data_IF_176233849744
#
_entry.id   IF_176233849744
#
_cell.length_a   1.000
_cell.length_b   1.000
_cell.length_c   1.000
_cell.angle_alpha   90.00
_cell.angle_beta   90.00
_cell.angle_gamma   90.00
#
_symmetry.space_group_name_H-M   'P 1'
#
loop_
_entity.id
_entity.type
_entity.pdbx_description
1 polymer ?
#
# COMPACT_ATOMS: atom_id res chain seq x y z
N UNK A 1 17.74 8.34 -13.78
CA UNK A 1 16.57 8.82 -13.76
C UNK A 1 16.29 8.41 -12.66
N UNK A 2 15.94 9.79 -11.32
CA UNK A 2 15.35 10.10 -10.18
C UNK A 2 13.96 9.05 -10.29
N UNK A 3 13.56 8.38 -9.46
CA UNK A 3 12.11 7.80 -9.09
C UNK A 3 11.38 9.43 -8.45
N UNK A 4 10.62 9.25 -9.06
CA UNK A 4 9.66 9.94 -8.24
C UNK A 4 8.93 9.75 -6.88
N UNK A 5 9.69 10.51 -6.20
CA UNK A 5 10.19 10.68 -4.60
C UNK A 5 8.21 10.34 -4.54
N UNK A 6 7.49 9.39 -3.88
CA UNK A 6 6.69 9.26 -2.88
C UNK A 6 6.46 10.26 -1.73
N UNK A 7 6.29 11.49 -1.88
CA UNK A 7 5.82 12.67 -0.39
C UNK A 7 4.91 11.43 0.15
N UNK A 8 5.71 11.15 1.30
CA UNK A 8 5.63 10.45 2.45
C UNK A 8 4.19 10.91 3.13
N UNK A 9 2.65 11.69 3.04
CA UNK A 9 2.63 12.09 3.46
C UNK A 9 2.19 11.25 5.26
N UNK A 10 2.48 12.03 6.41
CA UNK A 10 2.20 11.02 7.28
C UNK A 10 1.02 10.45 7.71
N UNK A 11 1.42 9.01 7.77
CA UNK A 11 -0.27 8.28 8.05
C UNK A 11 -0.44 8.35 9.15
N UNK A 12 -1.79 9.14 9.09
CA UNK A 12 -2.52 8.96 10.55
C UNK A 12 -2.84 7.63 10.82
N UNK A 13 -2.68 7.64 12.19
CA UNK A 13 -3.08 6.42 12.94
C UNK A 13 -4.65 5.86 12.35
N UNK A 14 -5.01 4.50 12.38
CA UNK A 14 -6.35 4.23 11.85
C UNK A 14 -6.99 4.11 13.57
N UNK A 15 -8.08 4.45 13.17
CA UNK A 15 -8.99 3.58 14.93
C UNK A 15 -8.92 2.09 14.84
N UNK A 16 -7.99 1.97 15.74
CA UNK A 16 -7.78 0.59 16.70
C UNK A 16 -8.89 -0.08 17.01
N UNK A 17 -10.20 0.25 17.06
CA UNK A 17 -10.91 -0.59 17.78
C UNK A 17 -11.78 -1.07 16.15
N UNK A 18 -12.19 -0.11 15.44
CA UNK A 18 -12.59 -0.75 14.19
C UNK A 18 -11.45 -1.33 13.05
N UNK A 19 -10.57 -2.05 13.78
CA UNK A 19 -9.73 -2.49 13.18
C UNK A 19 -9.05 -3.76 14.26
N UNK A 20 -9.50 -3.87 15.35
CA UNK A 20 -9.12 -4.82 16.31
C UNK A 20 -9.02 -5.94 15.75
N UNK A 21 -9.71 -6.84 14.63
CA UNK A 21 -9.77 -8.17 13.98
C UNK A 21 -8.79 -8.41 13.38
N UNK A 22 -7.71 -7.85 12.93
CA UNK A 22 -6.82 -7.30 12.25
C UNK A 22 -5.30 -6.70 13.17
N UNK A 23 -5.80 -7.23 14.87
CA UNK A 23 -4.64 -7.22 15.79
C UNK A 23 -3.77 -8.77 15.92
N UNK A 24 -2.34 -8.49 15.71
CA UNK A 24 -1.66 -9.73 16.15
C UNK A 24 -1.40 -9.85 17.66
N UNK A 25 -2.31 -10.28 18.51
CA UNK A 25 -1.53 -10.42 20.12
C UNK A 25 -0.91 -11.53 20.46
N UNK A 26 -0.34 -12.09 19.67
CA UNK A 26 0.62 -13.14 20.13
C UNK A 26 2.06 -12.73 20.48
N UNK A 27 2.72 -12.91 21.50
CA UNK A 27 3.92 -11.94 21.95
C UNK A 27 5.05 -12.55 20.93
N UNK A 28 4.74 -13.82 20.90
CA UNK A 28 6.45 -13.91 19.72
C UNK A 28 6.65 -13.52 18.18
N UNK A 29 4.69 -13.37 18.05
CA UNK A 29 4.51 -12.78 16.18
C UNK A 29 5.24 -11.41 16.56
N UNK A 30 4.71 -10.50 17.88
CA UNK A 30 5.01 -9.43 18.03
C UNK A 30 6.80 -8.90 17.98
N UNK A 31 7.05 -9.88 18.92
CA UNK A 31 8.81 -9.69 19.12
C UNK A 31 9.25 -10.10 17.58
N UNK A 32 8.96 -10.98 16.84
CA UNK A 32 9.09 -11.24 15.29
C UNK A 32 9.08 -9.92 15.01
N UNK A 33 7.36 -9.32 14.27
CA UNK A 33 7.76 -8.18 13.73
C UNK A 33 8.48 -6.92 13.69
N UNK A 34 8.29 -6.85 15.25
CA UNK A 34 9.54 -5.52 15.90
C UNK A 34 10.94 -5.96 15.15
N UNK A 35 11.55 -6.76 15.66
CA UNK A 35 12.86 -7.47 15.15
C UNK A 35 13.09 -7.29 13.81
N UNK A 36 11.77 -7.46 12.89
CA UNK A 36 12.11 -6.88 11.01
C UNK A 36 11.99 -5.58 11.40
N UNK A 37 11.20 -4.83 12.12
CA UNK A 37 11.78 -3.07 12.17
C UNK A 37 12.79 -2.52 12.51
N UNK A 38 13.69 -3.34 13.46
CA UNK A 38 15.10 -3.17 14.09
C UNK A 38 15.98 -3.56 12.98
N UNK A 39 16.15 -4.83 11.83
CA UNK A 39 16.61 -5.53 11.10
C UNK A 39 16.21 -4.34 9.80
N UNK A 40 15.04 -3.99 9.01
CA UNK A 40 15.18 -3.48 7.74
C UNK A 40 14.76 -1.78 7.92
N UNK A 41 14.97 -1.58 9.48
CA UNK A 41 14.79 0.15 9.26
C UNK A 41 14.20 1.28 8.77
N UNK A 42 12.76 0.39 8.62
CA UNK A 42 11.68 1.12 7.73
C UNK A 42 11.42 2.85 8.50
N UNK A 43 11.09 4.06 7.85
CA UNK A 43 10.48 5.01 8.86
C UNK A 43 9.23 4.63 9.28
N UNK A 44 9.09 5.23 10.93
CA UNK A 44 7.90 5.46 11.26
C UNK A 44 7.63 6.43 11.67
N UNK A 45 6.45 6.88 11.71
CA UNK A 45 6.04 7.84 12.15
C UNK A 45 5.15 7.25 13.38
N UNK A 46 5.87 8.22 14.43
CA UNK A 46 5.52 8.06 15.61
C UNK A 46 4.33 9.38 16.53
N UNK A 47 3.16 9.22 16.45
CA UNK A 47 2.12 9.94 17.14
C UNK A 47 2.22 10.42 18.85
N UNK A 48 2.16 11.32 19.15
CA UNK A 48 1.97 11.48 20.74
C UNK A 48 1.20 11.94 21.27
N UNK A 49 0.06 11.03 21.91
CA UNK A 49 -1.45 11.18 22.35
C UNK A 49 -2.06 11.54 21.35
N UNK A 50 -1.55 11.23 19.89
CA UNK A 50 -2.34 11.41 19.15
C UNK A 50 -2.96 12.53 18.53
N UNK A 51 -1.81 13.35 19.28
CA UNK A 51 -1.55 14.97 18.20
C UNK A 51 -0.58 15.18 17.61
N UNK A 52 0.58 15.47 17.89
CA UNK A 52 2.05 15.86 17.22
C UNK A 52 2.43 14.88 16.72
N UNK A 53 3.20 14.83 15.38
CA UNK A 53 4.07 13.51 15.29
C UNK A 53 5.50 14.19 14.85
N UNK A 54 6.45 12.77 14.56
CA UNK A 54 7.28 12.58 14.27
C UNK A 54 7.84 11.67 13.45
N UNK A 55 8.60 11.56 12.80
CA UNK A 55 9.43 10.60 12.34
C UNK A 55 10.99 10.08 12.93
N UNK A 56 10.48 8.51 13.33
CA UNK A 56 11.65 7.94 13.67
C UNK A 56 11.92 6.61 13.18
N UNK A 57 13.08 5.85 14.04
CA UNK A 57 13.40 4.07 13.85
C UNK A 57 13.34 3.37 15.13
N UNK A 58 13.14 1.66 14.28
CA UNK A 58 13.07 1.41 15.66
C UNK A 58 14.45 1.18 15.34
N UNK A 59 15.39 1.01 17.09
CA UNK A 59 16.90 0.94 17.27
C UNK A 59 17.29 -0.43 17.88
N UNK A 60 16.28 -0.90 18.70
CA UNK A 60 16.38 -2.31 19.25
C UNK A 60 15.57 -2.72 19.60
N UNK A 61 15.38 -4.23 20.09
CA UNK A 61 14.39 -4.85 21.10
C UNK A 61 15.02 -5.18 22.09
N UNK A 62 15.04 -5.08 23.22
CA UNK A 62 16.46 -5.19 24.57
C UNK A 62 15.88 -6.56 25.01
N UNK A 63 16.88 -7.45 25.53
CA UNK A 63 16.30 -8.57 26.22
C UNK A 63 15.34 -9.05 27.38
N UNK A 64 14.61 -7.70 27.87
CA UNK A 64 13.64 -7.47 28.90
C UNK A 64 12.31 -7.27 28.03
N UNK A 65 12.53 -7.46 27.08
CA UNK A 65 11.49 -6.97 25.68
C UNK A 65 11.16 -5.20 25.41
N UNK A 66 11.77 -4.45 26.42
CA UNK A 66 11.41 -3.06 25.67
C UNK A 66 11.78 -2.45 24.56
N UNK A 67 11.52 -1.79 23.53
CA UNK A 67 11.51 -1.17 22.59
C UNK A 67 12.02 0.21 22.33
N UNK A 68 13.39 -0.17 21.32
CA UNK A 68 14.07 1.60 21.54
C UNK A 68 13.78 1.97 20.42
N UNK A 69 13.33 3.54 20.60
CA UNK A 69 13.45 4.16 19.05
C UNK A 69 14.28 5.16 19.20
N UNK A 70 14.53 6.02 18.16
CA UNK A 70 15.09 6.69 17.41
C UNK A 70 14.44 8.12 17.94
N UNK A 71 15.68 9.27 18.79
CA UNK A 71 14.94 10.57 18.85
C UNK A 71 14.85 11.61 18.05
N UNK A 72 13.95 12.43 17.76
CA UNK A 72 13.54 13.10 16.99
C UNK A 72 14.94 14.39 16.87
N UNK A 73 15.42 15.73 15.71
CA UNK A 73 16.43 16.45 16.14
C UNK A 73 15.17 17.18 17.16
N UNK A 74 14.30 17.98 17.17
CA UNK A 74 13.44 18.03 18.13
C UNK A 74 13.04 17.66 19.74
N UNK A 75 14.35 18.74 20.50
CA UNK A 75 14.53 18.30 21.77
C UNK A 75 12.88 18.29 22.79
N UNK A 76 12.42 19.90 21.86
CA UNK A 76 10.60 19.53 22.96
C UNK A 76 10.44 18.88 22.88
N UNK A 77 9.76 17.75 21.18
CA UNK A 77 9.12 17.35 20.97
C UNK A 77 9.44 16.08 21.77
N UNK A 78 10.83 15.98 21.91
CA UNK A 78 11.30 14.32 22.02
C UNK A 78 11.08 14.09 23.98
N UNK A 79 10.80 15.32 24.92
CA UNK A 79 10.39 16.08 25.96
C UNK A 79 8.88 15.33 26.09
N UNK A 80 8.12 15.69 25.37
CA UNK A 80 6.85 15.46 25.37
C UNK A 80 6.52 14.24 24.99
N UNK A 81 7.29 13.32 24.21
CA UNK A 81 7.61 12.43 23.87
C UNK A 81 7.50 11.33 24.97
N UNK A 82 8.48 11.50 25.24
CA UNK A 82 8.87 10.35 26.97
C UNK A 82 8.41 11.33 27.91
N UNK A 83 7.36 11.76 28.10
CA UNK A 83 6.05 11.78 29.18
C UNK A 83 4.94 11.87 28.72
N UNK A 84 4.51 11.27 27.58
CA UNK A 84 3.54 11.32 27.17
C UNK A 84 3.08 9.68 27.20
N UNK A 85 1.73 9.63 27.62
CA UNK A 85 1.37 8.07 28.05
C UNK A 85 1.54 6.83 27.06
N UNK A 86 1.72 7.55 25.70
CA UNK A 86 1.94 6.43 24.85
C UNK A 86 1.88 6.62 23.54
N UNK A 87 2.94 6.32 22.74
CA UNK A 87 3.20 6.62 21.73
C UNK A 87 2.76 5.72 19.96
N UNK A 88 1.70 6.36 19.39
CA UNK A 88 1.09 5.12 18.18
C UNK A 88 2.12 5.62 17.18
N UNK A 89 2.63 4.03 17.07
CA UNK A 89 3.54 3.91 15.95
C UNK A 89 2.99 3.64 14.49
N UNK A 90 3.24 4.32 13.34
CA UNK A 90 2.59 3.57 12.14
C UNK A 90 3.91 3.50 11.31
N UNK A 91 3.83 2.73 10.76
CA UNK A 91 4.91 2.13 9.64
C UNK A 91 4.61 0.98 8.42
N UNK A 92 5.31 0.83 7.46
CA UNK A 92 4.66 0.04 6.30
C UNK A 92 5.85 -0.87 6.13
N UNK A 93 5.96 -2.45 6.60
CA UNK A 93 6.76 -3.17 6.21
C UNK A 93 6.80 -4.37 5.15
N UNK A 94 7.44 -4.60 4.23
CA UNK A 94 7.36 -5.02 2.92
C UNK A 94 5.54 -4.72 2.77
N UNK A 95 5.51 -3.46 2.16
CA UNK A 95 4.32 -3.14 1.74
C UNK A 95 3.12 -2.97 2.79
N UNK A 96 2.99 -3.85 3.80
CA UNK A 96 2.07 -4.21 5.22
C UNK A 96 2.12 -3.36 6.02
N UNK A 97 1.23 -2.35 6.42
CA UNK A 97 0.98 -0.90 7.40
C UNK A 97 0.67 -1.98 8.38
N UNK A 98 1.69 -1.48 9.22
CA UNK A 98 1.49 -1.83 10.40
C UNK A 98 1.50 -0.64 11.58
N UNK A 99 0.61 -0.43 12.82
CA UNK A 99 0.11 0.30 13.70
C UNK A 99 0.21 -0.50 15.32
N UNK A 100 0.58 0.14 15.86
CA UNK A 100 1.25 -0.25 17.28
C UNK A 100 1.46 0.75 18.53
N UNK A 101 0.97 0.65 19.87
CA UNK A 101 1.20 1.95 20.74
C UNK A 101 1.99 1.25 21.40
N UNK A 102 3.34 2.12 21.92
CA UNK A 102 4.53 2.10 22.73
C UNK A 102 4.11 2.68 24.15
N UNK A 103 3.75 2.03 25.06
CA UNK A 103 3.26 2.65 26.37
C UNK A 103 4.45 3.26 27.37
N UNK A 104 4.18 4.18 27.80
CA UNK A 104 5.00 4.66 29.16
C UNK A 104 6.26 5.33 28.12
N UNK A 105 6.55 5.59 27.26
CA UNK A 105 7.59 6.01 26.58
C UNK A 105 8.62 6.82 27.45
N UNK A 106 9.91 6.69 27.53
CA UNK A 106 11.23 7.09 28.78
C UNK A 106 12.11 7.60 27.49
N UNK A 107 12.46 9.34 27.68
CA UNK A 107 14.11 9.48 27.36
C UNK A 107 14.98 8.55 27.48
N UNK A 108 15.84 8.13 27.22
CA UNK A 108 17.05 7.42 27.23
C UNK A 108 18.59 7.77 26.63
N UNK A 109 19.70 7.45 26.50
CA UNK A 109 20.62 7.29 25.73
C UNK A 109 21.10 6.23 25.12
N UNK A 110 21.19 6.16 23.90
CA UNK A 110 21.59 4.97 23.37
C UNK A 110 22.30 4.73 22.63
N UNK A 111 23.45 4.04 22.75
CA UNK A 111 24.44 4.44 21.68
C UNK A 111 25.11 5.56 21.70
N UNK A 112 25.15 6.13 22.86
CA UNK A 112 25.75 7.67 22.86
C UNK A 112 25.00 8.38 22.23
N UNK A 113 23.66 8.71 21.80
CA UNK A 113 22.55 9.54 21.09
C UNK A 113 21.28 9.28 21.79
N UNK A 114 20.70 10.44 21.86
CA UNK A 114 19.44 10.38 22.55
C UNK A 114 18.20 9.35 21.25
N UNK A 115 17.54 8.67 22.54
CA UNK A 115 16.56 7.88 21.95
C UNK A 115 14.98 7.85 22.90
N UNK A 116 13.87 6.96 22.78
CA UNK A 116 12.97 6.69 24.07
C UNK A 116 12.94 5.47 23.75
N UNK A 117 12.66 4.66 25.07
CA UNK A 117 12.32 3.12 25.36
C UNK A 117 11.05 2.96 26.01
N UNK A 118 10.49 2.15 25.25
CA UNK A 118 9.15 1.49 25.61
C UNK A 118 8.94 0.31 26.34
N UNK A 119 7.92 0.06 26.55
CA UNK A 119 6.84 -1.28 27.17
C UNK A 119 6.50 -2.08 25.60
N UNK A 120 7.04 -3.66 25.51
CA UNK A 120 6.36 -4.08 24.43
C UNK A 120 5.07 -4.22 24.30
N UNK A 121 4.50 -3.68 23.16
CA UNK A 121 3.22 -3.39 22.77
C UNK A 121 2.20 -4.44 23.07
N UNK A 122 1.21 -4.43 23.79
CA UNK A 122 0.11 -5.56 23.56
C UNK A 122 -0.12 -6.00 22.67
N UNK A 123 -0.59 -5.31 21.62
CA UNK A 123 -0.79 -5.76 20.08
C UNK A 123 -0.20 -5.11 18.97
N UNK A 124 -0.11 -5.09 17.89
CA UNK A 124 0.69 -4.86 16.69
C UNK A 124 -0.93 -5.16 15.53
N UNK A 125 -1.33 -4.34 15.43
CA UNK A 125 -2.31 -3.62 14.07
C UNK A 125 -1.72 -3.98 12.87
N UNK A 126 -2.35 -5.57 12.03
CA UNK A 126 -1.24 -5.90 10.87
C UNK A 126 -2.26 -6.13 9.71
N UNK A 127 -2.12 -4.68 8.88
CA UNK A 127 -3.44 -4.80 7.97
C UNK A 127 -2.75 -4.93 6.51
N UNK A 128 -2.97 -5.68 6.46
CA UNK A 128 -2.32 -6.75 4.40
C UNK A 128 -3.87 -6.54 4.02
N UNK A 129 -4.55 -5.58 3.32
CA UNK A 129 -5.54 -5.47 2.61
C UNK A 129 -5.76 -6.41 1.39
N UNK A 130 -4.74 -6.63 1.03
CA UNK A 130 -4.74 -7.14 -0.52
C UNK A 130 -4.36 -8.71 -0.30
N UNK A 131 -4.69 -9.32 -0.92
CA UNK A 131 -5.15 -11.35 -1.43
C UNK A 131 -4.12 -10.86 -2.57
N UNK A 132 -4.19 -10.03 -3.23
CA UNK A 132 -3.02 -10.39 -4.70
C UNK A 132 -2.04 -9.30 -4.38
N UNK A 133 -0.96 -9.94 -4.99
CA UNK A 133 0.00 -8.78 -5.28
C UNK A 133 -0.09 -8.09 -6.74
N UNK A 134 0.22 -7.01 -6.88
CA UNK A 134 0.15 -5.76 -8.13
C UNK A 134 1.37 -5.36 -8.61
N UNK A 135 1.48 -6.07 -9.77
CA UNK A 135 2.27 -5.48 -10.48
C UNK A 135 2.13 -4.34 -11.86
N UNK A 136 2.69 -2.98 -11.42
CA UNK A 136 2.88 -2.02 -12.89
C UNK A 136 3.17 -2.63 -14.02
N UNK A 137 2.03 -2.11 -14.75
CA UNK A 137 2.20 -2.41 -16.24
C UNK A 137 3.42 -1.26 -17.12
N UNK A 138 4.02 -1.62 -18.10
CA UNK A 138 5.44 -0.80 -18.67
C UNK A 138 4.53 0.70 -19.16
N UNK A 139 5.58 1.27 -19.04
CA UNK A 139 4.91 2.69 -20.08
C UNK A 139 5.28 2.52 -21.04
N UNK A 140 6.20 1.69 -21.10
CA UNK A 140 6.75 1.99 -22.89
C UNK A 140 5.66 1.15 -24.01
N UNK A 141 4.99 0.03 -23.21
CA UNK A 141 4.60 -0.92 -23.85
C UNK A 141 3.14 -1.21 -22.62
N UNK A 142 2.34 0.00 -23.20
CA UNK A 142 0.80 -0.09 -22.55
C UNK A 142 0.04 -1.30 -22.56
N UNK A 143 -0.31 -1.79 -21.37
CA UNK A 143 -1.05 -2.98 -21.26
C UNK A 143 -2.39 -1.90 -21.30
N UNK A 144 -3.71 -2.43 -22.20
CA UNK A 144 -4.92 -2.15 -22.68
C UNK A 144 -6.14 -3.61 -21.96
N UNK A 145 -7.06 -2.58 -21.75
CA UNK A 145 -8.45 -3.09 -22.09
C UNK A 145 -9.11 -2.64 -22.62
N UNK A 146 -10.38 -3.19 -23.80
CA UNK A 146 -11.46 -2.80 -24.45
C UNK A 146 -12.74 -3.17 -23.58
N UNK A 147 -12.92 -1.94 -23.30
CA UNK A 147 -14.27 -1.56 -22.50
C UNK A 147 -15.67 -1.77 -24.11
N UNK A 148 -16.70 -2.84 -24.13
CA UNK A 148 -17.50 -2.74 -24.75
C UNK A 148 -18.87 -2.15 -24.02
N UNK A 149 -19.46 -0.82 -24.42
CA UNK A 149 -20.39 -0.13 -23.35
C UNK A 149 -21.17 0.28 -24.58
N UNK A 150 -22.61 0.16 -24.04
CA UNK A 150 -24.30 0.43 -24.92
C UNK A 150 -24.97 1.89 -24.29
N UNK A 151 -24.22 2.77 -24.66
CA UNK A 151 -25.26 4.18 -23.76
C UNK A 151 -26.76 3.86 -24.24
N UNK A 152 -27.29 4.80 -23.82
CA UNK A 152 -29.32 5.08 -23.89
C UNK A 152 -29.71 5.09 -25.33
N UNK A 153 -28.44 5.52 -26.62
CA UNK A 153 -28.68 5.58 -27.67
C UNK A 153 -28.29 4.37 -28.40
N UNK A 154 -28.62 3.54 -27.62
CA UNK A 154 -28.31 2.01 -28.42
C UNK A 154 -26.82 1.40 -29.04
N UNK A 155 -25.80 2.37 -29.17
CA UNK A 155 -24.69 2.86 -30.53
C UNK A 155 -24.04 2.00 -29.25
N UNK A 156 -23.25 0.72 -29.79
CA UNK A 156 -21.93 0.13 -29.33
C UNK A 156 -20.62 1.04 -29.37
N UNK A 157 -20.43 1.67 -28.44
CA UNK A 157 -18.61 1.79 -28.08
C UNK A 157 -17.92 1.06 -27.58
N UNK A 158 -16.82 1.12 -28.65
CA UNK A 158 -15.57 0.46 -27.65
C UNK A 158 -14.81 1.35 -27.24
N UNK A 159 -14.32 1.56 -25.97
CA UNK A 159 -13.53 2.11 -25.29
C UNK A 159 -12.34 1.58 -24.84
N UNK A 160 -10.86 2.30 -25.05
CA UNK A 160 -9.80 1.46 -24.86
C UNK A 160 -9.18 2.01 -23.36
N UNK A 161 -9.10 1.67 -22.41
CA UNK A 161 -8.31 1.96 -21.54
C UNK A 161 -6.69 1.47 -21.04
N UNK A 162 -6.18 2.45 -20.99
CA UNK A 162 -4.40 2.22 -20.55
C UNK A 162 -4.50 1.85 -19.06
N UNK A 163 -4.12 0.65 -19.12
CA UNK A 163 -3.78 -0.72 -17.34
C UNK A 163 -2.54 0.38 -16.89
N UNK A 164 -2.78 0.50 -15.58
CA UNK A 164 -1.28 0.98 -14.57
C UNK A 164 -1.01 -0.14 -14.33
N UNK A 165 -1.82 -0.77 -13.31
CA UNK A 165 -1.72 -2.08 -12.62
C UNK A 165 -2.36 -3.17 -13.00
N UNK A 166 -2.04 -4.25 -12.62
CA UNK A 166 -2.89 -5.68 -12.84
C UNK A 166 -2.63 -6.54 -11.48
N UNK A 167 -3.54 -7.44 -10.74
CA UNK A 167 -3.07 -8.26 -10.03
C UNK A 167 -4.06 -9.32 -9.99
N UNK A 168 -4.06 -10.93 -9.22
CA UNK A 168 -5.03 -11.88 -9.80
C UNK A 168 -6.51 -11.60 -9.56
N UNK A 169 -7.18 -10.58 -8.48
CA UNK A 169 -7.79 -10.30 -8.25
C UNK A 169 -8.51 -8.69 -9.09
N UNK A 170 -7.95 -8.04 -9.49
CA UNK A 170 -8.38 -6.72 -10.57
C UNK A 170 -7.22 -6.18 -11.01
N UNK A 171 -7.28 -5.17 -12.04
CA UNK A 171 -6.62 -4.45 -12.70
C UNK A 171 -7.12 -2.79 -12.53
N UNK A 172 -6.14 -1.72 -12.18
CA UNK A 172 -6.75 -0.67 -12.46
C UNK A 172 -6.22 0.15 -13.87
N UNK A 173 -6.77 1.15 -14.00
CA UNK A 173 -6.46 1.69 -15.49
C UNK A 173 -6.98 3.56 -15.43
N UNK A 174 -6.19 4.20 -15.96
CA UNK A 174 -6.37 5.36 -16.43
C UNK A 174 -7.82 5.84 -16.79
N UNK A 175 -8.88 6.79 -16.50
CA UNK A 175 -9.82 7.17 -16.24
C UNK A 175 -10.09 7.78 -17.47
N UNK A 176 -10.42 7.61 -19.44
CA UNK A 176 -10.40 8.45 -20.21
C UNK A 176 -11.94 9.26 -19.79
N UNK A 177 -11.32 10.75 -20.32
CA UNK A 177 -11.86 11.95 -19.49
C UNK A 177 -13.49 12.24 -20.11
N UNK A 178 -14.09 11.72 -21.08
CA UNK A 178 -15.58 11.83 -21.14
C UNK A 178 -16.17 10.63 -21.88
N UNK A 179 -15.62 9.33 -22.17
CA UNK A 179 -16.20 7.92 -23.10
C UNK A 179 -17.02 7.18 -22.08
N UNK A 180 -16.26 7.10 -20.58
CA UNK A 180 -16.82 6.21 -19.73
C UNK A 180 -17.41 6.89 -18.24
N UNK A 181 -18.30 6.09 -17.87
CA UNK A 181 -18.49 6.78 -16.07
C UNK A 181 -18.47 5.38 -15.20
N UNK A 182 -16.47 5.77 -14.62
CA UNK A 182 -16.02 5.03 -13.20
C UNK A 182 -16.28 5.28 -12.64
N UNK A 183 -17.85 4.68 -11.89
CA UNK A 183 -18.13 5.40 -10.53
C UNK A 183 -18.43 3.54 -9.94
N UNK A 184 -17.66 4.14 -8.16
CA UNK A 184 -17.92 2.62 -7.84
C UNK A 184 -18.93 2.32 -7.52
N UNK A 185 -18.69 0.68 -7.82
CA UNK A 185 -20.17 0.37 -8.17
C UNK A 185 -20.89 -0.26 -9.60
N UNK A 186 -20.02 0.92 -10.73
CA UNK A 186 -20.10 0.20 -11.87
C UNK A 186 -20.00 -1.12 -12.15
N UNK A 187 -20.54 -1.76 -13.18
CA UNK A 187 -19.83 -3.45 -13.72
C UNK A 187 -20.09 -3.00 -15.07
N UNK A 188 -19.04 -3.91 -15.76
CA UNK A 188 -18.81 -3.52 -17.17
C UNK A 188 -18.79 -5.15 -17.35
N UNK A 189 -19.59 -5.50 -17.93
CA UNK A 189 -19.88 -6.94 -18.61
C UNK A 189 -19.04 -7.29 -19.51
N UNK A 190 -18.93 -6.39 -20.50
CA UNK A 190 -18.13 -6.38 -21.53
C UNK A 190 -16.95 -5.95 -21.95
N UNK A 191 -15.94 -6.67 -21.24
CA UNK A 191 -14.70 -6.26 -21.06
C UNK A 191 -13.73 -7.38 -21.55
N UNK A 192 -12.24 -7.16 -22.58
CA UNK A 192 -11.52 -7.62 -23.17
C UNK A 192 -10.35 -7.07 -22.86
N UNK A 193 -9.27 -8.11 -22.08
CA UNK A 193 -8.02 -7.78 -21.57
C UNK A 193 -6.93 -8.42 -22.46
N UNK A 194 -6.49 -6.95 -23.29
CA UNK A 194 -5.46 -7.59 -24.34
C UNK A 194 -3.71 -7.57 -23.97
N UNK A 195 -3.62 -8.95 -23.40
CA UNK A 195 -2.52 -9.46 -22.75
C UNK A 195 -1.10 -9.69 -24.09
N UNK A 196 0.21 -9.38 -23.71
CA UNK A 196 1.24 -9.34 -25.20
C UNK A 196 0.85 -10.58 -25.38
N UNK A 197 0.82 -11.98 -25.06
CA UNK A 197 0.54 -13.22 -25.08
C UNK A 197 -0.62 -13.95 -25.34
N UNK A 198 -1.24 -13.60 -26.91
CA UNK A 198 -2.35 -14.21 -27.29
C UNK A 198 -3.60 -13.68 -27.50
N UNK A 199 -4.65 -14.17 -27.76
CA UNK A 199 -5.94 -14.24 -28.24
C UNK A 199 -6.15 -12.73 -26.85
N UNK A 200 -7.01 -11.91 -27.18
CA UNK A 200 -8.06 -10.92 -26.25
C UNK A 200 -8.35 -11.51 -25.25
N UNK A 201 -8.49 -11.53 -24.01
CA UNK A 201 -9.22 -12.06 -22.94
C UNK A 201 -10.31 -11.87 -22.18
N UNK A 202 -11.90 -12.25 -22.75
CA UNK A 202 -13.26 -11.53 -22.07
C UNK A 202 -12.77 -11.83 -20.52
N UNK A 203 -13.49 -10.60 -19.76
CA UNK A 203 -13.17 -10.73 -18.19
C UNK A 203 -14.70 -9.44 -18.00
N UNK A 204 -14.89 -9.64 -17.12
CA UNK A 204 -15.87 -8.56 -15.69
C UNK A 204 -15.01 -7.64 -15.45
N UNK A 205 -15.28 -6.83 -14.89
CA UNK A 205 -15.54 -5.63 -14.37
C UNK A 205 -15.85 -4.97 -13.13
N UNK A 206 -15.71 -5.04 -12.04
CA UNK A 206 -16.73 -3.77 -11.49
C UNK A 206 -15.53 -2.98 -10.63
N UNK A 207 -16.42 -1.61 -10.93
CA UNK A 207 -15.43 -0.10 -10.78
C UNK A 207 -15.56 -0.14 -8.59
N UNK A 208 -14.45 -0.43 -7.58
CA UNK A 208 -14.54 -0.54 -6.73
C UNK A 208 -13.98 1.33 -5.89
N UNK A 209 -13.43 1.67 -6.31
CA UNK A 209 -13.01 2.86 -6.25
C UNK A 209 -12.20 4.04 -7.31
N UNK A 210 -12.51 5.18 -7.25
CA UNK A 210 -11.41 6.38 -7.77
C UNK A 210 -10.56 6.99 -7.07
N UNK A 211 -9.41 7.68 -7.66
CA UNK A 211 -8.43 8.39 -7.15
C UNK A 211 -7.87 9.43 -7.87
N UNK A 212 -7.58 10.22 -7.79
CA UNK A 212 -6.84 11.51 -8.39
C UNK A 212 -5.37 11.31 -8.00
N UNK A 213 -4.58 10.99 -9.68
CA UNK A 213 -3.50 11.14 -9.11
C UNK A 213 -2.54 12.45 -10.11
N UNK A 214 -1.38 12.54 -9.92
CA UNK A 214 -0.87 13.99 -10.28
C UNK A 214 0.46 13.03 -11.07
N UNK A 215 0.15 13.37 -12.95
CA UNK A 215 1.61 12.79 -13.31
C UNK A 215 2.39 13.72 -13.41
N UNK A 216 4.06 13.66 -13.54
CA UNK A 216 5.43 14.02 -13.35
C UNK A 216 5.07 15.78 -14.26
N UNK A 217 4.35 15.81 -15.25
CA UNK A 217 4.09 16.78 -16.08
C UNK A 217 3.10 17.95 -15.28
N UNK A 218 2.34 17.38 -14.05
CA UNK A 218 1.32 18.17 -12.98
C UNK A 218 -0.43 17.98 -13.53
N UNK A 219 -0.32 17.01 -14.71
CA UNK A 219 -1.58 17.18 -15.15
C UNK A 219 -2.25 16.12 -14.42
N UNK A 220 -3.17 16.55 -13.26
CA UNK A 220 -4.33 15.83 -12.83
C UNK A 220 -4.90 14.66 -13.68
N UNK A 221 -5.09 13.23 -13.42
CA UNK A 221 -5.86 12.07 -13.49
C UNK A 221 -6.45 11.27 -13.02
N UNK A 222 -7.76 11.01 -13.59
CA UNK A 222 -8.13 10.09 -12.94
C UNK A 222 -7.79 8.80 -12.70
N UNK A 223 -7.95 7.50 -11.74
CA UNK A 223 -7.32 6.13 -12.00
C UNK A 223 -8.43 5.51 -11.14
N UNK A 224 -9.31 4.80 -11.90
CA UNK A 224 -10.21 3.67 -11.00
C UNK A 224 -9.40 2.61 -11.23
N UNK A 225 -9.51 1.78 -9.96
CA UNK A 225 -9.40 0.37 -9.24
C UNK A 225 -10.31 -0.42 -9.94
N UNK A 226 -10.40 -1.41 -10.56
CA UNK A 226 -11.84 -2.74 -11.13
C UNK A 226 -10.97 -4.00 -10.34
N UNK A 227 -11.85 -4.30 -9.75
CA UNK A 227 -11.85 -6.12 -9.65
C UNK A 227 -12.81 -6.88 -10.17
N UNK A 228 -11.94 -7.99 -10.87
CA UNK A 228 -12.50 -9.29 -11.53
C UNK A 228 -13.91 -9.79 -11.45
N UNK A 229 -14.71 -10.11 -12.26
CA UNK A 229 -15.90 -10.18 -11.66
C UNK A 229 -15.97 -12.17 -12.53
N UNK A 230 -15.86 -13.14 -11.24
CA UNK A 230 -16.25 -14.41 -12.04
C UNK A 230 -15.15 -15.02 -13.13
N UNK A 231 -14.12 -14.61 -12.88
CA UNK A 231 -12.93 -15.04 -13.65
C UNK A 231 -13.44 -16.60 -14.33
N UNK A 232 -13.37 -17.27 -14.86
CA UNK A 232 -12.48 -18.61 -15.51
C UNK A 232 -11.36 -18.76 -14.82
N UNK A 233 -11.16 -20.12 -15.15
CA UNK A 233 -10.08 -20.82 -14.56
C UNK A 233 -8.68 -20.57 -15.38
N UNK A 234 -9.26 -20.64 -16.62
CA UNK A 234 -8.28 -20.33 -17.77
C UNK A 234 -8.01 -19.00 -17.70
N UNK A 235 -9.13 -17.91 -17.61
CA UNK A 235 -8.26 -16.67 -17.55
C UNK A 235 -7.63 -16.63 -16.25
N UNK A 236 -8.04 -16.71 -15.05
CA UNK A 236 -6.69 -16.34 -14.03
C UNK A 236 -5.70 -17.09 -14.01
N UNK A 237 -5.49 -18.33 -14.82
CA UNK A 237 -4.52 -19.11 -15.09
C UNK A 237 -3.80 -18.13 -16.00
N UNK A 238 -3.92 -17.32 -17.39
CA UNK A 238 -3.19 -16.61 -17.87
C UNK A 238 -3.02 -15.67 -17.47
N UNK A 239 -3.92 -14.71 -16.05
CA UNK A 239 -3.26 -13.40 -16.05
C UNK A 239 -2.10 -13.86 -14.60
N UNK A 240 -2.38 -15.27 -14.04
CA UNK A 240 -1.02 -15.41 -13.48
C UNK A 240 0.01 -15.38 -14.38
N UNK A 241 0.31 -16.24 -15.42
CA UNK A 241 1.14 -16.44 -16.07
C UNK A 241 1.49 -15.31 -16.74
N UNK A 242 1.35 -13.76 -17.31
CA UNK A 242 1.54 -12.74 -17.65
C UNK A 242 1.73 -11.93 -16.25
N UNK A 243 1.49 -11.81 -14.71
CA UNK A 243 2.00 -11.22 -13.86
C UNK A 243 3.63 -11.88 -13.80
N UNK A 244 3.68 -14.01 -13.68
CA UNK A 244 4.84 -13.97 -13.39
C UNK A 244 6.18 -13.69 -14.64
N UNK A 245 5.85 -13.60 -15.74
CA UNK A 245 6.47 -12.89 -17.25
C UNK A 245 7.15 -11.43 -16.80
N UNK A 246 6.01 -10.43 -16.14
CA UNK A 246 6.12 -9.29 -15.92
C UNK A 246 7.49 -8.99 -14.87
N UNK A 247 6.93 -9.94 -13.57
CA UNK A 247 8.26 -9.66 -12.49
C UNK A 247 9.03 -10.18 -12.95
N UNK A 248 9.58 -11.31 -14.03
CA UNK A 248 10.61 -11.45 -14.08
C UNK A 248 11.45 -10.79 -15.36
N UNK A 249 10.87 -9.85 -15.65
CA UNK A 249 11.10 -8.62 -16.74
C UNK A 249 12.22 -8.10 -15.64
N UNK A 250 10.90 -7.35 -14.59
CA UNK A 250 11.53 -6.31 -13.70
C UNK A 250 12.93 -7.24 -13.19
N UNK A 251 12.88 -7.65 -12.53
CA UNK A 251 13.72 -8.12 -11.56
C UNK A 251 15.29 -8.54 -12.56
N UNK A 252 15.00 -8.49 -13.75
CA UNK A 252 16.22 -8.38 -14.75
C UNK A 252 16.68 -6.92 -15.22
N UNK A 253 15.90 -6.16 -14.99
CA UNK A 253 16.04 -4.64 -15.54
C UNK A 253 16.42 -3.91 -14.20
N UNK A 254 16.53 -4.44 -13.00
CA UNK A 254 16.90 -3.99 -11.64
C UNK A 254 17.71 -4.31 -11.18
N UNK A 255 18.93 -5.16 -11.97
CA UNK A 255 20.24 -6.24 -11.94
C UNK A 255 21.16 -5.42 -12.42
N UNK A 256 20.85 -4.11 -13.64
CA UNK A 256 21.74 -3.49 -14.55
C UNK A 256 21.76 -1.74 -14.08
#
# INVERSE_FOLDING_TARGET
MPEPSETTTPQRPLDADALARYAVRDPLEIIQLLRMLVDKRPLLTAFIDGGESFVTLALALTDDGAVIVDACPDEVRNARAGSAARLVCVTRLDNVKLQFALEAPARIVHAGKPALRATLPDSIIRLQRREFYRLPTSQAEPLVCVITHVPEDGRRQEVQVRIVDISGGGLAVLVPPKELRFEPGTEYSQCSLRLPDGNPLPVRLKVRNLFEIEKANGVKVLRAGCEFIGLSNQATARIQRYMFKLERERRMHDEH
#
